data_IF_350403824266
#
_entry.id   IF_350403824266
#
_cell.length_a   1.000
_cell.length_b   1.000
_cell.length_c   1.000
_cell.angle_alpha   90.00
_cell.angle_beta   90.00
_cell.angle_gamma   90.00
#
_symmetry.space_group_name_H-M   'P 1'
#
loop_
_entity.id
_entity.type
_entity.pdbx_description
1 polymer ?
#
# COMPACT_ATOMS: atom_id res chain seq x y z
N UNK A 1 -9.41 -5.99 14.39
CA UNK A 1 -9.33 -4.62 13.77
C UNK A 1 -8.09 -5.02 12.70
N UNK A 2 -7.90 -5.16 11.13
CA UNK A 2 -6.60 -5.10 10.46
C UNK A 2 -6.65 -4.56 9.41
N UNK A 3 -5.36 -4.47 9.15
CA UNK A 3 -4.99 -3.45 7.43
C UNK A 3 -4.62 -4.25 6.70
N UNK A 4 -5.10 -4.49 5.12
CA UNK A 4 -5.05 -4.36 4.15
C UNK A 4 -3.53 -4.00 3.89
N UNK A 5 -3.23 -5.34 3.41
CA UNK A 5 -1.31 -5.60 2.53
C UNK A 5 -1.22 -6.27 1.45
N UNK A 6 -0.61 -5.68 0.29
CA UNK A 6 -0.34 -5.91 -0.95
C UNK A 6 1.13 -6.24 -1.24
N UNK A 7 1.75 -7.59 -2.01
CA UNK A 7 2.87 -7.43 -2.48
C UNK A 7 3.44 -5.97 -2.86
N UNK A 8 5.05 -6.43 -2.12
CA UNK A 8 5.89 -5.02 -2.11
C UNK A 8 7.36 -5.56 -2.95
N UNK A 9 7.67 -6.25 -3.61
CA UNK A 9 8.80 -7.10 -4.48
C UNK A 9 8.76 -5.76 -5.04
N UNK A 10 10.23 -5.61 -5.56
CA UNK A 10 10.59 -4.95 -6.50
C UNK A 10 10.26 -2.80 -6.07
N UNK A 11 9.37 -2.83 -4.92
CA UNK A 11 9.10 -0.78 -5.07
C UNK A 11 10.22 -0.57 -4.56
N UNK A 12 10.37 0.64 -4.42
CA UNK A 12 11.49 1.65 -4.08
C UNK A 12 11.76 1.29 -3.41
N UNK A 13 10.90 1.77 -1.94
CA UNK A 13 10.97 1.75 -0.52
C UNK A 13 10.94 0.48 -0.01
N UNK A 14 9.81 0.35 0.21
CA UNK A 14 8.96 -1.10 0.64
C UNK A 14 9.87 -2.47 0.41
N UNK A 15 10.07 -2.01 -0.83
CA UNK A 15 10.99 -3.63 -1.22
C UNK A 15 12.11 -4.17 -0.38
N UNK A 16 12.45 -2.78 0.23
CA UNK A 16 13.75 -2.76 1.31
C UNK A 16 13.65 -2.98 2.63
N UNK A 17 12.69 -2.92 2.82
CA UNK A 17 12.23 -3.22 4.06
C UNK A 17 11.73 -4.86 4.76
N UNK A 18 11.43 -4.93 5.71
CA UNK A 18 11.47 -6.70 6.42
C UNK A 18 12.97 -7.55 6.69
N UNK A 19 12.90 -8.29 6.87
CA UNK A 19 13.90 -9.31 6.84
C UNK A 19 14.56 -9.80 5.77
N UNK A 20 15.47 -10.20 5.33
CA UNK A 20 15.87 -11.10 4.43
C UNK A 20 15.28 -11.92 3.77
N UNK A 21 15.23 -12.30 2.38
CA UNK A 21 14.29 -13.58 2.71
C UNK A 21 12.87 -13.37 2.29
N UNK A 22 12.33 -12.72 3.47
CA UNK A 22 10.93 -12.79 3.56
C UNK A 22 9.86 -12.18 2.27
N UNK A 23 9.19 -12.75 2.12
CA UNK A 23 7.99 -11.67 0.86
C UNK A 23 7.95 -10.19 1.68
N UNK A 24 7.98 -8.94 0.85
CA UNK A 24 7.94 -7.85 1.10
C UNK A 24 6.37 -7.66 1.12
N UNK A 25 5.93 -7.15 1.87
CA UNK A 25 4.33 -6.29 2.01
C UNK A 25 4.25 -5.14 2.69
N UNK A 26 3.72 -4.34 1.63
CA UNK A 26 3.31 -2.81 2.22
C UNK A 26 1.56 -2.60 2.61
N UNK A 27 1.38 -2.21 3.21
CA UNK A 27 0.27 -1.38 3.72
C UNK A 27 -0.45 -0.64 2.96
N UNK A 28 -1.93 -0.94 2.39
CA UNK A 28 -2.05 -0.15 1.29
C UNK A 28 -2.37 1.48 1.74
N UNK A 29 -1.83 2.55 1.52
CA UNK A 29 -1.97 3.61 1.45
C UNK A 29 -3.37 4.57 0.82
N UNK A 30 -4.21 4.96 1.18
CA UNK A 30 -5.04 4.80 0.26
C UNK A 30 -4.61 6.88 0.05
N UNK A 31 -4.83 7.52 -1.21
CA UNK A 31 -5.04 9.12 -1.34
C UNK A 31 -5.81 9.65 -0.46
N UNK A 32 -6.10 11.10 -0.69
CA UNK A 32 -7.12 11.84 0.38
C UNK A 32 -8.18 11.80 -0.83
N UNK A 33 -8.14 11.94 -2.09
CA UNK A 33 -9.30 12.05 -3.02
C UNK A 33 -10.01 10.57 -2.83
N UNK A 34 -9.80 9.30 -2.87
CA UNK A 34 -10.00 8.06 -2.87
C UNK A 34 -10.67 7.85 -1.17
N UNK A 35 -10.90 8.58 -0.31
CA UNK A 35 -11.51 8.04 1.14
C UNK A 35 -12.97 8.00 0.69
N UNK A 36 -13.37 9.01 0.22
CA UNK A 36 -15.04 8.44 0.10
C UNK A 36 -15.31 7.59 -0.58
N UNK A 37 -14.59 7.20 -1.83
CA UNK A 37 -15.39 6.18 -2.70
C UNK A 37 -14.85 4.86 -1.90
N UNK A 38 -13.77 4.33 -1.42
CA UNK A 38 -12.74 3.80 -0.46
C UNK A 38 -14.45 3.19 0.94
N UNK A 39 -14.99 4.22 1.13
CA UNK A 39 -15.37 4.20 2.44
C UNK A 39 -16.98 3.61 2.22
N UNK A 40 -17.71 3.98 1.26
CA UNK A 40 -19.19 3.76 0.74
C UNK A 40 -19.12 3.01 -0.31
N UNK A 41 -18.06 2.65 -1.43
CA UNK A 41 -18.60 1.76 -2.26
C UNK A 41 -19.19 0.26 -1.98
N UNK A 42 -19.83 0.08 -3.13
CA UNK A 42 -20.29 -1.13 -2.88
C UNK A 42 -19.85 -1.71 -4.29
N UNK A 43 -18.98 -1.72 -5.18
CA UNK A 43 -18.63 -2.04 -6.13
C UNK A 43 -16.92 -2.69 -5.88
N UNK A 44 -16.93 -4.01 -5.93
CA UNK A 44 -15.83 -4.40 -5.71
C UNK A 44 -14.18 -4.44 -6.50
N UNK A 45 -14.96 -4.41 -7.69
CA UNK A 45 -13.88 -4.04 -8.26
C UNK A 45 -13.06 -2.75 -8.31
N UNK A 46 -13.87 -1.47 -8.11
CA UNK A 46 -13.14 -0.24 -7.77
C UNK A 46 -12.78 -0.44 -6.45
N UNK A 47 -12.63 -1.22 -5.69
CA UNK A 47 -12.08 -1.29 -4.26
C UNK A 47 -11.00 -2.00 -4.78
N UNK A 48 -10.98 -3.20 -5.22
CA UNK A 48 -10.06 -3.62 -5.52
C UNK A 48 -9.44 -2.78 -6.63
N UNK A 49 -9.27 -2.04 -7.08
CA UNK A 49 -8.67 -0.77 -8.06
C UNK A 49 -7.50 -0.30 -7.36
N UNK A 50 -8.13 0.19 -5.57
CA UNK A 50 -7.71 0.73 -5.19
C UNK A 50 -6.33 -0.08 -4.25
N UNK A 51 -6.37 -1.29 -4.52
CA UNK A 51 -5.58 -1.84 -3.59
C UNK A 51 -4.07 -1.83 -4.35
N UNK A 52 -3.25 -0.61 -3.91
CA UNK A 52 -2.72 -0.98 -4.98
C UNK A 52 -1.10 -0.09 -4.14
N UNK A 53 0.47 -0.54 -4.42
CA UNK A 53 0.97 0.27 -3.46
C UNK A 53 1.47 1.44 -3.93
N UNK A 54 1.73 3.08 -2.75
CA UNK A 54 1.66 4.12 -2.60
C UNK A 54 3.05 4.53 -3.28
N UNK A 55 3.18 5.30 -4.23
CA UNK A 55 4.54 5.56 -5.15
C UNK A 55 5.60 5.76 -4.51
N UNK A 56 6.38 5.07 -4.83
CA UNK A 56 8.05 5.58 -3.83
C UNK A 56 8.49 6.66 -3.69
N UNK A 57 8.28 7.95 -4.63
CA UNK A 57 8.61 9.32 -5.29
C UNK A 57 7.53 9.85 -4.17
N UNK A 58 6.73 9.27 -3.62
CA UNK A 58 5.77 10.57 -2.92
C UNK A 58 6.32 10.00 -1.46
N UNK A 59 7.68 9.41 -0.79
CA UNK A 59 7.37 8.92 0.03
C UNK A 59 8.81 9.55 1.07
N UNK A 60 9.22 9.59 1.83
CA UNK A 60 10.59 9.96 2.41
C UNK A 60 10.83 8.69 3.71
N UNK A 61 11.61 8.55 3.58
CA UNK A 61 11.92 7.16 4.88
C UNK A 61 13.62 7.81 5.05
N UNK A 62 13.70 7.85 6.35
CA UNK A 62 14.73 8.03 7.26
C UNK A 62 14.91 6.98 8.41
N UNK A 63 16.15 6.68 8.72
CA UNK A 63 17.11 6.07 9.68
C UNK A 63 16.06 5.87 11.00
N UNK A 64 16.09 5.05 11.98
CA UNK A 64 14.95 5.20 13.28
C UNK A 64 16.07 6.59 14.28
#
# INVERSE_FOLDING_TARGET
MSMLTVNADGHGVMGRMHKPGDEKRSVVILRPTDYDEWLHTKNVDAARAMLQLYPARDMVAAPK
#
